data_IF_244084030156
#
_entry.id   IF_244084030156
#
_cell.length_a   1.000
_cell.length_b   1.000
_cell.length_c   1.000
_cell.angle_alpha   90.00
_cell.angle_beta   90.00
_cell.angle_gamma   90.00
#
_symmetry.space_group_name_H-M   'P 1'
#
loop_
_entity.id
_entity.type
_entity.pdbx_description
1 polymer ?
#
# COMPACT_ATOMS: atom_id res chain seq x y z
N UNK A 1 -16.00 -90.15 7.58
CA UNK A 1 -15.48 -88.55 6.75
C UNK A 1 -16.69 -87.82 6.44
N UNK A 2 -16.94 -86.53 6.68
CA UNK A 2 -17.59 -85.66 6.29
C UNK A 2 -17.25 -83.96 5.59
N UNK A 3 -17.31 -83.47 4.87
CA UNK A 3 -16.80 -82.65 4.50
C UNK A 3 -17.08 -81.44 5.40
N UNK A 4 -16.75 -79.92 6.00
CA UNK A 4 -17.02 -79.19 6.16
C UNK A 4 -17.07 -78.63 5.30
N UNK A 5 -18.66 -77.83 5.58
CA UNK A 5 -18.67 -76.33 4.02
C UNK A 5 -18.70 -75.20 5.11
N UNK A 6 -17.19 -74.50 4.71
CA UNK A 6 -17.82 -73.04 4.92
C UNK A 6 -18.82 -71.46 4.31
N UNK A 7 -19.06 -70.69 5.36
CA UNK A 7 -20.13 -70.10 4.65
C UNK A 7 -18.96 -68.55 4.07
N UNK A 8 -19.87 -67.97 2.64
CA UNK A 8 -19.15 -66.99 1.99
C UNK A 8 -19.05 -65.75 3.42
N UNK A 9 -17.86 -64.94 3.50
CA UNK A 9 -17.89 -64.23 3.85
C UNK A 9 -18.48 -62.55 3.12
N UNK A 10 -19.66 -62.03 3.56
CA UNK A 10 -20.21 -60.40 3.06
C UNK A 10 -19.10 -59.57 2.94
N UNK A 11 -17.96 -59.24 2.44
CA UNK A 11 -17.51 -58.20 2.28
C UNK A 11 -18.76 -56.69 1.89
N UNK A 12 -18.99 -55.92 2.98
CA UNK A 12 -19.67 -54.43 2.89
C UNK A 12 -18.67 -53.75 2.52
N UNK A 13 -18.98 -53.09 1.55
CA UNK A 13 -18.33 -52.12 0.91
C UNK A 13 -18.90 -50.99 1.73
N UNK A 14 -17.63 -49.97 2.44
CA UNK A 14 -18.65 -49.11 3.15
C UNK A 14 -18.01 -47.66 2.23
N UNK A 15 -19.08 -47.36 1.40
CA UNK A 15 -19.05 -46.21 0.71
C UNK A 15 -18.89 -44.68 1.10
N UNK A 16 -17.84 -44.20 1.50
CA UNK A 16 -17.54 -43.13 2.23
C UNK A 16 -17.73 -41.66 1.20
N UNK A 17 -19.26 -41.14 1.89
CA UNK A 17 -19.16 -39.88 1.15
C UNK A 17 -18.46 -38.68 1.80
N UNK A 18 -17.60 -38.51 0.86
CA UNK A 18 -16.76 -37.24 0.78
C UNK A 18 -17.74 -35.66 1.02
N UNK A 19 -18.52 -35.28 1.75
CA UNK A 19 -19.09 -33.96 1.50
C UNK A 19 -17.65 -33.36 1.65
N UNK A 20 -17.45 -32.51 0.04
CA UNK A 20 -16.37 -31.65 0.36
C UNK A 20 -17.34 -30.43 0.85
N UNK A 21 -17.06 -29.68 1.53
CA UNK A 21 -17.24 -28.20 1.97
C UNK A 21 -16.69 -27.13 1.40
N UNK A 22 -17.32 -26.95 0.02
CA UNK A 22 -16.98 -25.71 -0.73
C UNK A 22 -17.45 -24.71 -0.01
N UNK A 23 -15.78 -24.40 0.60
CA UNK A 23 -15.83 -22.88 1.21
C UNK A 23 -16.27 -21.82 -0.14
N UNK A 24 -17.25 -21.31 0.77
CA UNK A 24 -17.43 -20.12 -0.36
C UNK A 24 -16.76 -18.90 -0.44
N UNK A 25 -15.96 -18.46 -1.66
CA UNK A 25 -14.83 -17.72 -2.05
C UNK A 25 -15.89 -16.82 -1.43
N UNK A 26 -15.28 -15.97 -0.67
CA UNK A 26 -15.90 -14.49 -0.38
C UNK A 26 -15.30 -13.36 -1.76
N UNK A 27 -16.10 -13.26 -2.53
CA UNK A 27 -16.01 -12.29 -3.89
C UNK A 27 -16.26 -10.93 -3.11
N UNK A 28 -16.86 -10.13 -2.70
CA UNK A 28 -16.88 -8.99 -2.25
C UNK A 28 -15.62 -8.74 -0.79
N UNK A 29 -14.85 -7.26 -1.10
CA UNK A 29 -14.05 -6.68 -0.14
C UNK A 29 -14.94 -6.10 0.85
N UNK A 30 -14.26 -6.50 2.31
CA UNK A 30 -14.68 -6.26 3.41
C UNK A 30 -14.60 -4.71 3.38
N UNK A 31 -15.99 -4.29 4.11
CA UNK A 31 -15.85 -2.71 4.42
C UNK A 31 -15.20 -2.01 4.93
N UNK A 32 -14.96 -0.84 4.08
CA UNK A 32 -12.86 -0.33 5.00
C UNK A 32 -12.58 0.80 4.15
N UNK A 33 -11.35 1.14 4.77
CA UNK A 33 -10.66 1.95 3.72
C UNK A 33 -9.42 0.91 3.48
N UNK A 34 -9.30 0.71 2.04
CA UNK A 34 -7.58 0.39 1.67
C UNK A 34 -6.87 1.42 1.09
N UNK A 35 -5.66 1.29 1.20
CA UNK A 35 -4.49 2.13 0.77
C UNK A 35 -4.01 1.13 -0.46
N UNK A 36 -3.46 1.71 -1.81
CA UNK A 36 -3.25 1.26 -2.90
C UNK A 36 -1.30 1.15 -2.39
N UNK A 37 -0.56 0.01 -3.24
CA UNK A 37 -0.01 -0.49 -2.54
C UNK A 37 1.35 0.61 -2.91
N UNK A 38 2.20 0.75 -1.92
CA UNK A 38 2.97 2.37 -2.56
C UNK A 38 2.65 3.91 -2.48
N UNK A 39 1.39 3.50 -2.08
CA UNK A 39 0.66 4.75 -1.74
C UNK A 39 -0.22 5.56 -2.97
N UNK A 40 -0.79 6.87 -2.94
CA UNK A 40 -0.80 7.78 -3.82
C UNK A 40 -2.28 6.97 -4.44
N UNK A 41 -3.23 6.31 -3.76
CA UNK A 41 -4.91 6.09 -4.22
C UNK A 41 -5.36 5.05 -3.00
N UNK A 42 -6.63 5.27 -2.52
CA UNK A 42 -7.19 4.58 -1.70
C UNK A 42 -8.35 3.73 -2.40
N UNK A 43 -9.21 3.03 -2.17
CA UNK A 43 -10.19 1.99 -1.89
C UNK A 43 -11.24 2.25 -0.89
N UNK A 44 -12.11 2.96 -0.61
CA UNK A 44 -13.20 2.90 0.41
C UNK A 44 -14.56 1.91 -0.31
N UNK A 45 -14.46 0.74 0.66
CA UNK A 45 -15.87 -0.09 0.48
C UNK A 45 -16.65 0.30 1.67
N UNK A 46 -17.81 0.32 1.18
CA UNK A 46 -19.38 0.71 1.69
C UNK A 46 -19.73 -0.88 2.05
N UNK A 47 -20.92 -0.87 3.30
CA UNK A 47 -21.96 -1.94 3.25
C UNK A 47 -22.76 -2.06 2.26
N UNK A 48 -22.90 -3.07 1.40
CA UNK A 48 -23.25 -3.60 0.50
C UNK A 48 -22.52 -3.46 -0.75
N UNK A 49 -21.75 -3.11 -0.66
CA UNK A 49 -20.05 -3.45 -1.89
C UNK A 49 -20.04 -1.92 -2.54
N UNK A 50 -21.27 -1.08 -2.21
CA UNK A 50 -20.53 0.03 -2.96
C UNK A 50 -19.49 0.67 -2.46
N UNK A 51 -18.35 0.95 -3.52
CA UNK A 51 -17.11 1.43 -3.80
C UNK A 51 -16.68 2.57 -3.75
N UNK A 52 -15.98 3.30 -3.68
CA UNK A 52 -14.68 4.31 -4.37
C UNK A 52 -13.32 4.19 -4.40
N UNK A 53 -13.00 4.35 -5.57
CA UNK A 53 -11.47 4.17 -5.94
C UNK A 53 -11.26 5.56 -6.14
N UNK A 54 -9.94 6.44 -5.98
CA UNK A 54 -9.65 7.47 -6.41
C UNK A 54 -7.96 7.29 -5.88
N UNK A 55 -7.42 7.67 -7.36
CA UNK A 55 -5.62 7.40 -7.20
C UNK A 55 -4.77 8.65 -8.08
N UNK A 56 -4.26 8.75 -7.40
CA UNK A 56 -3.03 10.15 -8.26
C UNK A 56 -1.90 8.90 -9.13
N UNK A 57 -1.58 9.76 -10.14
CA UNK A 57 -0.44 8.95 -10.92
C UNK A 57 0.23 10.20 -11.19
N UNK A 58 1.25 10.42 -11.99
CA UNK A 58 2.36 10.90 -12.40
C UNK A 58 1.88 12.71 -12.53
N UNK A 59 2.35 13.12 -12.82
CA UNK A 59 2.17 14.97 -13.19
C UNK A 59 0.59 15.27 -12.41
N UNK A 60 0.63 14.57 -11.80
CA UNK A 60 -1.18 14.55 -11.18
C UNK A 60 -2.39 14.60 -11.61
N UNK A 61 -2.15 13.98 -12.44
CA UNK A 61 -3.91 13.03 -12.87
C UNK A 61 -4.28 12.11 -11.96
N UNK A 62 -5.34 11.55 -11.90
CA UNK A 62 -6.27 11.25 -11.30
C UNK A 62 -6.80 10.22 -12.05
N UNK A 63 -7.34 8.64 -11.37
CA UNK A 63 -8.28 8.39 -11.71
C UNK A 63 -9.38 8.77 -10.30
N UNK A 64 -10.44 8.40 -10.84
CA UNK A 64 -11.81 7.91 -10.02
C UNK A 64 -12.91 7.00 -10.43
N UNK A 65 -13.22 6.07 -9.64
CA UNK A 65 -14.25 5.45 -9.96
C UNK A 65 -15.15 5.04 -8.84
N UNK A 66 -16.51 4.81 -8.98
CA UNK A 66 -17.60 4.20 -8.30
C UNK A 66 -18.10 3.60 -8.85
N UNK A 67 -19.16 2.87 -7.84
CA UNK A 67 -19.89 1.93 -8.16
C UNK A 67 -20.44 0.98 -6.79
N UNK A 68 -21.13 -0.72 -7.57
CA UNK A 68 -21.39 -1.34 -6.26
C UNK A 68 -20.71 -2.71 -7.18
N UNK A 69 -20.01 -3.33 -6.39
CA UNK A 69 -19.09 -5.17 -6.53
C UNK A 69 -20.25 -6.02 -6.07
N UNK A 70 -20.65 -6.52 -7.04
CA UNK A 70 -21.47 -8.06 -7.64
C UNK A 70 -20.57 -9.30 -7.22
N UNK A 71 -20.67 -9.78 -6.75
CA UNK A 71 -19.42 -11.01 -7.39
C UNK A 71 -18.38 -10.91 -7.79
N UNK A 72 -17.80 -9.82 -7.22
CA UNK A 72 -16.50 -9.68 -7.40
C UNK A 72 -15.78 -8.51 -8.29
N UNK A 73 -17.06 -7.86 -8.93
CA UNK A 73 -17.33 -6.82 -9.88
C UNK A 73 -17.89 -6.05 -10.16
N UNK A 74 -17.29 -4.70 -10.94
CA UNK A 74 -18.66 -3.52 -10.81
C UNK A 74 -18.08 -3.44 -12.11
N UNK A 75 -19.75 -3.00 -13.06
CA UNK A 75 -19.87 -2.17 -14.19
C UNK A 75 -19.76 -0.94 -13.97
N UNK A 76 -19.27 0.03 -14.46
CA UNK A 76 -19.44 1.91 -14.20
C UNK A 76 -20.05 1.65 -15.49
N UNK A 77 -21.06 2.67 -14.92
CA UNK A 77 -22.33 2.94 -15.64
C UNK A 77 -22.08 3.67 -17.16
N UNK A 78 -22.75 3.65 -17.91
CA UNK A 78 -22.77 3.78 -19.01
C UNK A 78 -21.93 3.60 -20.04
N UNK A 79 -20.76 2.66 -19.46
CA UNK A 79 -18.95 2.30 -19.94
C UNK A 79 -19.17 0.50 -19.77
N UNK A 80 -18.58 0.48 -20.90
CA UNK A 80 -17.77 -0.99 -21.23
C UNK A 80 -16.99 -1.04 -20.22
N UNK A 81 -16.42 -0.65 -19.16
CA UNK A 81 -15.60 -0.37 -18.20
C UNK A 81 -16.38 -1.46 -17.44
N UNK A 82 -15.25 -2.14 -16.59
CA UNK A 82 -15.57 -3.59 -15.95
C UNK A 82 -14.49 -3.59 -14.83
N UNK A 83 -14.85 -3.34 -13.41
CA UNK A 83 -13.46 -3.96 -12.66
C UNK A 83 -13.77 -4.98 -11.76
N UNK A 84 -12.12 -5.90 -11.78
CA UNK A 84 -12.56 -7.09 -11.09
C UNK A 84 -11.49 -6.92 -9.16
N UNK A 85 -12.83 -7.05 -8.72
CA UNK A 85 -11.70 -7.03 -7.21
C UNK A 85 -11.26 -8.22 -6.80
N UNK A 86 -10.49 -8.93 -6.20
CA UNK A 86 -10.16 -9.97 -5.64
C UNK A 86 -9.71 -9.58 -4.25
N UNK A 87 -10.61 -10.38 -3.24
CA UNK A 87 -9.91 -9.94 -1.79
C UNK A 87 -9.18 -11.34 -1.41
N UNK A 88 -8.44 -10.62 -0.68
CA UNK A 88 -7.66 -11.52 -0.07
C UNK A 88 -7.00 -11.76 1.25
N UNK A 89 -8.14 -11.49 2.65
CA UNK A 89 -7.23 -11.22 3.98
C UNK A 89 -7.34 -9.47 4.38
N UNK A 90 -6.84 -8.95 4.32
CA UNK A 90 -6.09 -7.99 4.40
C UNK A 90 -6.26 -6.72 3.03
N UNK A 91 -6.13 -7.71 2.34
CA UNK A 91 -5.62 -7.04 0.36
C UNK A 91 -6.92 -7.24 0.21
N UNK A 92 -6.91 -6.43 -1.26
CA UNK A 92 -8.00 -6.31 -2.27
C UNK A 92 -7.08 -6.23 -3.35
N UNK A 93 -6.91 -7.32 -4.39
CA UNK A 93 -6.53 -7.04 -6.12
C UNK A 93 -7.54 -6.13 -6.31
N UNK A 94 -7.51 -5.34 -7.18
CA UNK A 94 -7.72 -4.55 -8.39
C UNK A 94 -7.44 -4.38 -9.64
N UNK A 95 -8.36 -5.14 -10.87
CA UNK A 95 -7.76 -5.09 -12.30
C UNK A 95 -9.17 -5.03 -12.81
N UNK A 96 -8.63 -5.19 -14.09
CA UNK A 96 -10.08 -4.93 -15.44
C UNK A 96 -9.44 -5.93 -16.50
N UNK A 97 -10.15 -6.62 -17.27
CA UNK A 97 -10.06 -7.07 -18.47
C UNK A 97 -10.62 -6.23 -19.58
N UNK A 98 -11.00 -4.71 -19.40
CA UNK A 98 -11.88 -3.85 -20.51
C UNK A 98 -10.82 -2.72 -20.01
N UNK A 99 -9.52 -2.61 -20.15
CA UNK A 99 -8.63 -1.45 -19.78
C UNK A 99 -8.92 -0.22 -20.33
N UNK A 100 -9.24 -0.16 -21.85
CA UNK A 100 -9.35 0.95 -23.16
C UNK A 100 -10.69 2.02 -22.48
N UNK A 101 -11.46 0.78 -21.85
CA UNK A 101 -13.08 0.98 -21.53
C UNK A 101 -12.69 2.22 -20.34
N UNK A 102 -12.06 1.54 -19.83
CA UNK A 102 -11.93 2.20 -18.29
C UNK A 102 -10.76 3.55 -17.89
N UNK A 103 -9.95 3.70 -19.22
CA UNK A 103 -9.41 5.17 -19.64
C UNK A 103 -10.46 6.00 -19.36
N UNK A 104 -11.43 6.54 -19.66
CA UNK A 104 -12.30 7.51 -19.53
C UNK A 104 -12.30 7.87 -18.12
N UNK A 105 -12.21 7.18 -17.56
CA UNK A 105 -12.09 7.41 -15.77
C UNK A 105 -10.96 7.64 -15.14
N UNK A 106 -9.72 7.67 -16.37
CA UNK A 106 -8.43 8.03 -15.58
C UNK A 106 -7.98 9.48 -16.18
N UNK A 107 -6.93 10.33 -16.11
CA UNK A 107 -6.29 11.08 -16.59
C UNK A 107 -4.64 10.28 -17.31
N UNK A 108 -4.58 10.56 -18.10
CA UNK A 108 -3.46 9.82 -18.74
C UNK A 108 -2.26 9.21 -18.42
N UNK A 109 -1.51 9.71 -17.39
CA UNK A 109 -0.54 8.98 -16.53
C UNK A 109 -1.24 8.58 -15.24
N UNK A 110 -2.36 8.56 -14.50
CA UNK A 110 -3.06 7.49 -13.69
C UNK A 110 -3.94 6.07 -14.59
N UNK A 111 -3.80 5.01 -12.98
CA UNK A 111 -3.71 4.31 -13.25
C UNK A 111 -4.63 3.59 -11.71
N UNK A 112 -6.06 3.28 -11.80
CA UNK A 112 -6.48 2.49 -10.31
C UNK A 112 -6.02 0.87 -9.93
N UNK A 113 -5.79 0.25 -11.09
CA UNK A 113 -4.80 -1.47 -10.83
C UNK A 113 -4.03 -1.41 -10.01
N UNK A 114 -4.35 -2.96 -9.26
CA UNK A 114 -3.18 -3.22 -8.22
C UNK A 114 -3.55 -3.47 -7.07
N UNK A 115 -3.03 -3.72 -5.72
CA UNK A 115 -3.15 -4.27 -5.08
C UNK A 115 -3.39 -3.06 -3.47
N UNK A 116 -4.67 -3.45 -3.24
CA UNK A 116 -5.09 -1.98 -2.09
C UNK A 116 -4.65 -3.07 -0.80
N UNK A 117 -4.13 -2.64 0.32
CA UNK A 117 -3.85 -2.95 1.48
C UNK A 117 -4.51 -2.07 2.50
N UNK A 118 -5.30 -2.72 3.78
CA UNK A 118 -6.12 -2.16 4.84
C UNK A 118 -4.82 -1.72 5.92
N UNK A 119 -4.82 -0.65 6.06
CA UNK A 119 -3.37 -0.06 7.15
C UNK A 119 -4.00 -0.75 8.03
N UNK A 120 -2.72 -0.39 9.10
CA UNK A 120 -3.18 -0.90 10.22
C UNK A 120 -3.30 0.18 11.01
N UNK A 121 -4.50 0.37 12.22
CA UNK A 121 -4.56 1.51 12.97
C UNK A 121 -3.24 2.56 12.91
N UNK A 122 -2.11 2.77 13.28
CA UNK A 122 -0.70 2.93 13.29
C UNK A 122 -0.38 3.97 12.07
N UNK A 123 -1.03 3.21 10.60
CA UNK A 123 -0.98 3.82 9.39
C UNK A 123 -1.67 4.37 8.81
N UNK A 124 -2.81 4.84 9.29
CA UNK A 124 -3.83 5.71 8.80
C UNK A 124 -3.01 7.04 8.70
N UNK A 125 -3.60 7.96 7.47
CA UNK A 125 -3.17 9.05 7.56
C UNK A 125 -2.89 9.90 8.45
N UNK A 126 -4.14 9.68 9.92
CA UNK A 126 -4.15 10.42 10.70
C UNK A 126 -3.71 10.36 11.82
N UNK A 127 -3.20 8.50 11.61
CA UNK A 127 -2.19 8.40 12.60
C UNK A 127 -0.57 8.78 12.42
N UNK A 128 -0.46 8.74 10.75
CA UNK A 128 0.64 9.22 10.76
C UNK A 128 1.03 10.52 10.38
N UNK A 129 -0.01 11.54 10.84
CA UNK A 129 0.03 13.19 10.78
C UNK A 129 0.01 12.89 12.18
N UNK A 130 0.00 12.69 12.67
CA UNK A 130 -0.65 12.71 14.69
C UNK A 130 1.15 12.08 15.14
N UNK A 131 1.85 11.06 14.45
CA UNK A 131 3.23 10.61 15.03
C UNK A 131 4.27 11.73 14.40
N UNK A 132 4.05 12.28 13.09
CA UNK A 132 5.06 13.44 12.68
C UNK A 132 4.48 14.74 13.45
N UNK A 133 3.41 14.81 13.90
CA UNK A 133 3.55 16.30 14.83
C UNK A 133 3.98 16.10 16.67
N UNK A 134 3.92 14.43 16.80
CA UNK A 134 4.55 13.97 18.11
C UNK A 134 6.00 14.42 17.77
N UNK A 135 6.82 13.82 16.73
CA UNK A 135 7.91 13.86 16.39
C UNK A 135 8.67 15.04 16.43
N UNK A 136 7.97 16.31 15.88
CA UNK A 136 8.36 17.32 15.84
C UNK A 136 8.22 18.27 17.23
N UNK A 137 7.66 17.99 17.92
CA UNK A 137 7.43 18.54 19.38
C UNK A 137 8.22 18.17 20.25
N UNK A 138 9.03 16.76 19.72
CA UNK A 138 10.19 15.98 20.93
C UNK A 138 11.34 16.65 20.13
N UNK A 139 11.35 16.55 19.12
CA UNK A 139 12.60 17.17 18.30
C UNK A 139 13.02 18.54 18.76
N UNK A 140 11.85 19.60 18.73
CA UNK A 140 12.03 20.81 19.31
C UNK A 140 12.34 21.42 20.84
N UNK A 141 11.62 20.38 21.45
CA UNK A 141 12.35 20.44 22.97
C UNK A 141 13.70 19.11 22.85
N UNK A 142 14.38 18.88 21.89
CA UNK A 142 15.66 18.15 22.09
C UNK A 142 15.54 16.49 22.69
N UNK A 143 14.55 16.15 22.81
CA UNK A 143 14.38 14.73 23.07
C UNK A 143 14.22 14.20 22.15
N UNK A 144 15.46 13.50 21.94
CA UNK A 144 15.79 13.00 20.01
C UNK A 144 15.24 11.70 20.48
N UNK A 145 15.70 11.16 21.87
CA UNK A 145 15.30 9.69 22.01
C UNK A 145 13.76 9.93 21.39
N UNK A 146 12.72 10.71 22.52
CA UNK A 146 11.36 10.49 22.17
C UNK A 146 10.84 10.59 20.00
N UNK A 147 11.54 11.55 19.93
CA UNK A 147 11.53 12.01 18.53
C UNK A 147 11.76 10.54 17.79
N UNK A 148 12.78 9.85 18.12
CA UNK A 148 13.07 8.38 17.49
C UNK A 148 12.13 7.38 17.43
N UNK A 149 11.81 6.89 18.50
CA UNK A 149 10.86 6.33 19.16
C UNK A 149 9.27 6.56 18.91
N UNK A 150 9.09 7.59 18.42
CA UNK A 150 7.74 8.09 17.88
C UNK A 150 7.72 8.06 16.19
N UNK A 151 8.91 8.24 15.72
CA UNK A 151 8.79 8.03 13.73
C UNK A 151 9.10 6.67 13.48
N UNK A 152 10.23 6.48 13.76
CA UNK A 152 10.95 5.05 13.36
C UNK A 152 9.39 4.11 12.68
N UNK A 153 8.69 3.06 14.29
CA UNK A 153 7.55 2.61 13.59
C UNK A 153 7.04 2.88 12.66
N UNK A 154 7.00 4.13 12.05
CA UNK A 154 5.94 4.44 10.76
C UNK A 154 6.48 4.25 9.53
N UNK A 155 7.98 4.70 9.70
CA UNK A 155 8.58 4.02 8.14
C UNK A 155 8.74 2.92 8.39
N UNK A 156 8.84 1.76 9.25
CA UNK A 156 8.94 0.68 9.59
C UNK A 156 7.84 -0.34 9.12
N UNK A 157 6.47 0.21 9.81
CA UNK A 157 5.24 -0.80 9.99
C UNK A 157 4.15 0.10 8.96
N UNK A 158 4.88 1.00 8.42
CA UNK A 158 3.96 1.80 7.31
C UNK A 158 4.29 1.47 5.52
N UNK A 159 5.73 0.66 5.76
CA UNK A 159 6.66 1.01 4.01
C UNK A 159 5.04 0.69 3.36
N UNK A 160 4.63 -0.54 3.40
CA UNK A 160 3.72 -0.91 2.12
C UNK A 160 2.48 -0.01 1.36
N UNK A 161 2.10 1.20 2.48
CA UNK A 161 1.08 2.31 2.27
C UNK A 161 1.66 3.42 2.28
N UNK A 162 2.97 3.90 2.14
CA UNK A 162 3.74 5.20 2.20
C UNK A 162 4.17 5.25 0.76
N UNK A 163 3.86 6.88 0.55
CA UNK A 163 4.65 6.74 -1.06
C UNK A 163 6.02 7.30 -0.91
N UNK A 164 6.88 7.06 -1.88
CA UNK A 164 8.26 7.43 -1.77
C UNK A 164 8.71 8.84 -1.42
N UNK A 165 7.62 9.69 -1.75
CA UNK A 165 8.04 11.29 -1.40
C UNK A 165 7.83 11.37 0.27
N UNK A 166 6.99 10.58 0.86
CA UNK A 166 6.65 10.57 1.94
C UNK A 166 7.83 9.78 3.14
N UNK A 167 8.03 8.09 2.47
CA UNK A 167 9.42 7.51 2.93
C UNK A 167 10.42 8.77 2.69
N UNK A 168 10.97 9.82 1.91
CA UNK A 168 11.68 10.39 1.90
C UNK A 168 11.72 11.54 3.13
N UNK A 169 10.90 12.39 3.23
CA UNK A 169 10.73 13.04 4.50
C UNK A 169 10.92 12.47 5.81
N UNK A 170 9.78 11.23 5.66
CA UNK A 170 10.30 10.41 7.41
C UNK A 170 11.88 10.05 7.44
N UNK A 171 12.57 9.83 6.39
CA UNK A 171 14.25 9.31 6.62
C UNK A 171 14.89 10.35 6.81
N UNK A 172 14.26 11.93 6.32
CA UNK A 172 15.09 13.05 6.76
C UNK A 172 15.14 13.63 8.09
N UNK A 173 13.74 12.89 8.56
CA UNK A 173 13.63 13.64 10.01
C UNK A 173 13.89 12.66 10.72
N UNK A 174 14.53 11.33 10.91
CA UNK A 174 15.10 10.51 11.44
C UNK A 174 16.41 10.64 11.33
N UNK A 175 16.72 10.94 10.13
CA UNK A 175 18.60 10.72 10.34
C UNK A 175 18.96 11.84 11.19
N UNK A 176 18.12 13.30 10.86
CA UNK A 176 18.67 14.23 11.62
C UNK A 176 18.33 14.11 13.19
N UNK A 177 17.15 13.79 13.88
CA UNK A 177 17.03 13.28 15.19
C UNK A 177 18.44 12.00 15.69
N UNK A 178 18.68 11.32 14.63
CA UNK A 178 19.67 10.47 15.04
C UNK A 178 21.38 11.12 14.93
N UNK A 179 21.14 11.84 13.58
CA UNK A 179 22.59 12.88 13.97
C UNK A 179 22.68 13.90 15.25
N UNK A 180 21.61 14.28 15.67
CA UNK A 180 21.26 15.28 17.01
C UNK A 180 21.98 14.01 18.50
N UNK A 181 21.43 12.54 18.05
CA UNK A 181 21.48 12.07 19.51
C UNK A 181 23.17 11.51 19.23
N UNK A 182 23.75 12.42 18.41
CA UNK A 182 25.26 11.46 18.08
C UNK A 182 25.47 10.25 17.32
N UNK A 183 24.70 9.75 16.54
CA UNK A 183 24.63 8.58 15.87
C UNK A 183 24.55 8.86 14.58
N UNK A 184 25.81 9.46 13.85
CA UNK A 184 26.01 9.55 12.45
C UNK A 184 26.10 8.51 11.74
N UNK A 185 26.35 7.33 12.12
CA UNK A 185 26.39 6.09 11.43
C UNK A 185 24.90 5.64 11.03
N UNK A 186 23.75 5.62 11.88
CA UNK A 186 22.49 5.38 11.95
C UNK A 186 21.96 6.87 10.74
N UNK A 187 22.16 7.81 10.93
CA UNK A 187 21.88 9.08 10.13
C UNK A 187 22.61 8.44 8.68
N UNK A 188 23.42 8.30 8.25
CA UNK A 188 23.85 8.04 6.96
C UNK A 188 23.17 6.38 6.57
N UNK A 189 22.98 5.43 7.52
CA UNK A 189 22.12 4.36 6.98
C UNK A 189 20.75 4.59 6.19
N UNK A 190 20.00 5.36 7.49
CA UNK A 190 19.00 5.92 7.10
C UNK A 190 18.23 6.82 6.29
N UNK A 191 19.03 7.44 5.33
CA UNK A 191 19.36 8.33 4.28
C UNK A 191 19.73 7.52 2.69
N UNK A 192 20.78 6.40 3.07
CA UNK A 192 21.14 4.98 2.35
C UNK A 192 20.29 4.77 0.78
N UNK A 193 19.13 4.83 0.68
CA UNK A 193 18.19 4.69 0.17
C UNK A 193 17.69 5.80 -1.05
N UNK A 194 17.96 6.99 -0.54
CA UNK A 194 18.21 8.36 -1.33
C UNK A 194 19.19 8.72 -1.76
N UNK A 195 20.37 7.99 -2.02
CA UNK A 195 22.19 8.52 -2.10
C UNK A 195 21.96 8.84 -3.19
N UNK A 196 21.59 7.82 -3.84
CA UNK A 196 21.39 8.22 -5.89
C UNK A 196 21.11 9.36 -6.38
N UNK A 197 20.02 9.43 -5.63
CA UNK A 197 19.18 10.38 -6.63
C UNK A 197 19.13 11.71 -5.33
N UNK A 198 19.69 11.79 -4.65
CA UNK A 198 20.43 13.36 -4.16
C UNK A 198 21.60 13.80 -4.32
N UNK A 199 22.42 12.73 -5.22
CA UNK A 199 23.89 12.87 -5.70
C UNK A 199 23.44 13.67 -7.11
N UNK A 200 22.12 13.32 -7.32
CA UNK A 200 21.50 14.37 -9.24
C UNK A 200 21.97 15.74 -8.97
N UNK A 201 21.90 16.83 -9.93
CA UNK A 201 21.37 17.84 -10.43
C UNK A 201 19.70 17.79 -10.05
N UNK A 202 19.67 18.87 -9.71
CA UNK A 202 18.07 19.41 -9.82
C UNK A 202 17.27 19.41 -11.57
N UNK A 203 18.46 19.72 -12.22
CA UNK A 203 18.50 19.31 -14.10
C UNK A 203 18.05 17.95 -14.22
N UNK A 204 18.93 17.14 -14.21
CA UNK A 204 18.48 15.78 -14.13
C UNK A 204 17.52 15.37 -14.10
N UNK A 205 17.24 15.64 -12.38
CA UNK A 205 16.06 15.26 -11.70
C UNK A 205 14.32 15.94 -12.42
N UNK A 206 14.91 17.01 -12.75
CA UNK A 206 13.36 17.69 -14.23
C UNK A 206 13.33 16.71 -15.11
N UNK A 207 14.32 16.43 -15.83
CA UNK A 207 14.12 15.62 -17.29
C UNK A 207 13.82 13.99 -16.69
N UNK A 208 13.72 13.81 -15.32
CA UNK A 208 13.41 12.17 -15.07
C UNK A 208 11.80 12.46 -14.60
N UNK A 209 11.51 13.20 -13.42
CA UNK A 209 10.84 13.39 -13.17
C UNK A 209 9.04 14.98 -14.06
N UNK A 210 8.07 14.32 -14.18
CA UNK A 210 7.32 15.13 -14.46
C UNK A 210 6.72 16.47 -13.63
N UNK A 211 6.86 17.68 -14.49
CA UNK A 211 6.76 19.19 -13.32
C UNK A 211 6.33 19.07 -12.18
N UNK A 212 4.87 18.72 -12.13
CA UNK A 212 4.83 18.29 -10.82
C UNK A 212 4.70 17.69 -10.11
N UNK A 213 5.16 16.50 -10.05
CA UNK A 213 6.25 15.48 -9.20
C UNK A 213 7.89 16.12 -8.93
N UNK A 214 8.41 16.55 -9.48
CA UNK A 214 9.53 17.70 -9.89
C UNK A 214 9.56 18.22 -8.04
N UNK A 215 8.51 19.32 -8.49
CA UNK A 215 7.95 20.16 -7.74
C UNK A 215 8.15 19.46 -6.01
N UNK A 216 7.57 18.33 -6.05
CA UNK A 216 7.31 17.37 -4.61
C UNK A 216 9.00 16.27 -4.32
N UNK A 217 9.07 16.17 -5.01
CA UNK A 217 10.75 15.09 -4.87
C UNK A 217 11.59 16.18 -4.80
N UNK A 218 12.04 16.95 -5.58
CA UNK A 218 13.33 18.35 -5.23
C UNK A 218 13.44 18.28 -3.94
N UNK A 219 12.08 19.42 -2.93
CA UNK A 219 12.40 19.68 -1.92
C UNK A 219 13.04 18.66 -0.84
N UNK A 220 12.25 17.41 -1.24
CA UNK A 220 12.70 15.97 0.00
C UNK A 220 14.52 15.87 -0.70
N UNK A 221 14.73 15.94 -2.04
CA UNK A 221 16.29 15.43 -2.41
C UNK A 221 17.22 16.54 -1.69
N UNK A 222 16.75 17.97 -1.56
CA UNK A 222 17.60 18.73 -1.28
C UNK A 222 17.83 18.48 0.00
N UNK A 223 16.32 18.17 0.48
CA UNK A 223 16.94 17.76 2.22
C UNK A 223 17.83 16.71 2.08
N UNK A 224 17.68 15.47 1.99
CA UNK A 224 18.44 14.41 1.69
C UNK A 224 19.87 14.64 1.63
N UNK A 225 20.11 15.40 0.30
CA UNK A 225 21.50 15.77 0.25
C UNK A 225 22.32 16.56 1.12
N UNK A 226 21.40 17.54 1.71
CA UNK A 226 21.62 18.76 2.89
C UNK A 226 22.29 18.18 4.61
N UNK A 227 21.28 16.84 4.61
CA UNK A 227 21.65 15.28 5.22
C UNK A 227 22.79 14.80 5.60
N UNK A 228 22.65 14.11 4.20
CA UNK A 228 24.00 13.42 3.68
C UNK A 228 25.39 14.04 4.18
N UNK A 229 25.52 15.61 3.67
CA UNK A 229 26.44 15.96 4.14
C UNK A 229 26.79 15.97 5.75
N UNK A 230 25.74 16.44 6.50
CA UNK A 230 25.81 16.64 8.18
C UNK A 230 26.33 15.19 8.70
N UNK A 231 26.06 14.16 8.29
CA UNK A 231 26.19 13.09 8.64
C UNK A 231 27.35 12.06 8.29
N UNK A 232 28.11 12.54 7.70
CA UNK A 232 29.31 12.49 6.88
C UNK A 232 30.47 12.81 7.86
#
# INVERSE_FOLDING_TARGET
>A
MKPATHPPALLAAILACHIGLASAQITTPSPGTYVRKGGGGDLVVQAGGKFHIQTVGANGHTCELEGTITNGRARMANSACAVDFTPAGQRVGVDTATADACRDFCGMRAWFGGDYLRPTPGCTDKAIAASRRNFKRAYDAKDYRLALTTLAPVLQDCDEVLTGVTKGWLRNDLALAQLRSGDAAACRQTLAPLAEEAGKTDQELREVYPPTDADVVLPMLKAARTNLRLCS
#
